data_IF_695581425180
#
_entry.id   IF_695581425180
#
_cell.length_a   1.000
_cell.length_b   1.000
_cell.length_c   1.000
_cell.angle_alpha   90.00
_cell.angle_beta   90.00
_cell.angle_gamma   90.00
#
_symmetry.space_group_name_H-M   'P 1'
#
loop_
_entity.id
_entity.type
_entity.pdbx_description
1 polymer ?
#
# COMPACT_ATOMS: atom_id res chain seq x y z
N UNK A 1 21.85 12.71 -29.70
CA UNK A 1 20.66 11.81 -29.02
C UNK A 1 20.93 11.29 -27.97
N UNK A 2 20.44 11.75 -26.83
CA UNK A 2 20.65 10.60 -25.66
C UNK A 2 19.76 9.35 -25.64
N UNK A 3 20.40 8.22 -25.78
CA UNK A 3 19.35 7.21 -24.90
C UNK A 3 19.51 7.16 -23.98
N UNK A 4 17.97 7.35 -24.04
CA UNK A 4 17.52 7.17 -22.14
C UNK A 4 17.23 5.71 -21.95
N UNK A 5 18.48 5.40 -21.59
CA UNK A 5 18.20 3.67 -20.36
C UNK A 5 16.77 4.20 -20.10
N UNK A 6 15.13 3.57 -20.27
CA UNK A 6 14.65 2.82 -19.48
C UNK A 6 15.07 1.68 -18.32
N UNK A 7 15.16 2.40 -17.14
CA UNK A 7 15.63 1.69 -15.80
C UNK A 7 14.48 1.20 -16.03
N UNK A 8 14.80 -0.58 -16.12
CA UNK A 8 14.21 -1.93 -16.51
C UNK A 8 13.83 -2.63 -14.75
N UNK A 9 12.49 -1.88 -14.22
CA UNK A 9 12.17 -2.81 -13.08
C UNK A 9 11.81 -4.50 -13.13
N UNK A 10 12.20 -5.22 -12.31
CA UNK A 10 12.09 -6.78 -12.30
C UNK A 10 10.51 -6.98 -11.88
N UNK A 11 9.99 -6.37 -11.20
CA UNK A 11 8.78 -6.77 -10.50
C UNK A 11 7.96 -5.07 -9.99
N UNK A 12 6.72 -4.84 -9.56
CA UNK A 12 6.02 -4.04 -9.11
C UNK A 12 5.07 -4.73 -8.03
N UNK A 13 5.21 -3.79 -7.21
CA UNK A 13 4.50 -4.28 -5.76
C UNK A 13 3.45 -2.93 -5.69
N UNK A 14 2.15 -3.00 -5.33
CA UNK A 14 1.21 -2.33 -5.03
C UNK A 14 1.19 -2.22 -3.26
N UNK A 15 1.18 -1.49 -2.93
CA UNK A 15 0.73 -1.53 -1.40
C UNK A 15 -0.77 0.09 -1.74
N UNK A 16 -1.55 -0.24 -0.16
CA UNK A 16 -2.50 0.09 -0.43
C UNK A 16 -2.30 0.78 1.34
N UNK A 17 -2.43 1.78 1.48
CA UNK A 17 -2.20 2.58 3.24
C UNK A 17 -4.04 2.58 3.37
N UNK A 18 -4.33 1.82 4.41
CA UNK A 18 -5.84 2.16 5.15
C UNK A 18 -5.58 3.14 7.02
N UNK A 19 -6.74 2.92 7.19
CA UNK A 19 -7.20 3.90 8.75
C UNK A 19 -7.71 5.20 8.90
N UNK A 20 -8.10 5.45 9.81
CA UNK A 20 -8.77 6.86 9.55
C UNK A 20 -8.46 7.85 8.89
N UNK A 21 -9.72 8.55 8.50
CA UNK A 21 -9.27 10.11 8.28
C UNK A 21 -8.18 10.85 9.06
N UNK A 22 -7.06 11.62 8.38
CA UNK A 22 -6.15 12.35 9.73
C UNK A 22 -5.45 11.71 10.59
N UNK A 23 -5.17 10.25 9.75
CA UNK A 23 -4.32 9.24 10.85
C UNK A 23 -2.82 9.55 10.52
N UNK A 24 -2.54 10.14 9.19
CA UNK A 24 -1.29 10.69 8.76
C UNK A 24 -0.89 10.23 7.31
N UNK A 25 -1.69 9.16 6.69
CA UNK A 25 -1.53 8.55 5.17
C UNK A 25 -1.15 9.49 4.22
N UNK A 26 -1.33 10.51 4.04
CA UNK A 26 -0.73 11.53 2.95
C UNK A 26 0.34 12.02 3.51
N UNK A 27 0.73 12.09 4.76
CA UNK A 27 1.96 12.56 5.45
C UNK A 27 3.20 11.71 5.31
N UNK A 28 3.20 10.22 5.47
CA UNK A 28 3.96 9.12 5.37
C UNK A 28 4.17 9.11 3.85
N UNK A 29 3.02 9.73 2.60
CA UNK A 29 3.63 9.83 1.16
C UNK A 29 4.60 10.63 1.27
N UNK A 30 4.30 11.55 1.63
CA UNK A 30 4.83 12.64 1.45
C UNK A 30 6.67 12.45 2.18
N UNK A 31 6.51 11.86 3.24
CA UNK A 31 7.81 12.06 3.82
C UNK A 31 8.49 11.08 2.98
N UNK A 32 8.17 9.72 2.29
CA UNK A 32 8.69 8.91 1.47
C UNK A 32 9.00 9.87 0.33
N UNK A 33 7.82 10.98 -0.12
CA UNK A 33 8.18 11.40 -1.61
C UNK A 33 9.75 12.64 -1.33
N UNK A 34 10.13 12.71 0.01
CA UNK A 34 11.34 13.66 0.42
C UNK A 34 12.44 13.07 -0.17
N UNK A 35 12.43 11.42 -0.30
CA UNK A 35 13.26 10.37 -1.06
C UNK A 35 13.77 10.86 -2.25
N UNK A 36 12.94 11.84 -2.70
CA UNK A 36 13.55 12.55 -4.47
C UNK A 36 15.10 13.09 -4.36
N UNK A 37 15.15 13.77 -3.19
CA UNK A 37 16.16 14.70 -3.18
C UNK A 37 17.41 13.94 -2.69
N UNK A 38 16.73 12.63 -1.72
CA UNK A 38 17.79 12.06 -1.25
C UNK A 38 18.57 11.14 -2.13
N UNK A 39 19.91 10.90 -1.27
CA UNK A 39 21.35 10.27 -2.03
C UNK A 39 21.09 8.60 -2.08
N UNK A 40 20.17 8.62 -1.66
CA UNK A 40 20.43 6.62 -0.96
C UNK A 40 20.12 6.03 -2.33
N UNK A 41 21.06 5.37 -2.43
CA UNK A 41 21.03 4.09 -3.79
C UNK A 41 20.12 3.25 -3.59
N UNK A 42 19.52 2.79 -2.92
CA UNK A 42 19.22 1.71 -2.54
C UNK A 42 17.49 1.71 -2.36
N UNK A 43 17.01 3.11 -1.84
CA UNK A 43 14.92 3.65 -2.18
C UNK A 43 15.14 5.29 -3.06
N UNK A 44 14.92 5.11 -4.04
CA UNK A 44 14.58 6.38 -4.71
C UNK A 44 12.79 6.96 -4.64
N UNK A 45 12.71 7.55 -4.73
CA UNK A 45 10.98 8.17 -5.00
C UNK A 45 11.64 8.64 -6.40
N UNK A 46 10.31 7.81 -7.51
CA UNK A 46 10.63 8.08 -8.90
C UNK A 46 9.02 9.28 -9.57
N UNK A 47 7.95 9.13 -8.73
CA UNK A 47 7.11 9.24 -9.10
C UNK A 47 6.30 10.34 -7.31
N UNK A 48 5.39 10.88 -7.14
CA UNK A 48 4.88 11.46 -6.46
C UNK A 48 3.30 12.21 -6.68
N UNK A 49 2.24 12.04 -5.96
CA UNK A 49 1.04 12.80 -6.51
C UNK A 49 0.28 12.67 -5.14
N UNK A 50 0.35 14.13 -4.68
CA UNK A 50 -0.29 14.69 -3.04
C UNK A 50 -1.89 13.56 -3.22
N UNK A 51 -2.09 13.06 -2.00
CA UNK A 51 -3.45 12.81 -1.73
C UNK A 51 -3.64 11.58 -3.05
N UNK A 52 -2.90 11.11 -3.62
CA UNK A 52 -3.37 9.76 -4.11
C UNK A 52 -1.91 8.57 -4.40
N UNK A 53 -0.68 8.52 -4.58
CA UNK A 53 0.36 8.02 -4.52
C UNK A 53 1.73 8.38 -4.80
N UNK A 54 2.52 7.40 -4.22
CA UNK A 54 4.14 7.70 -4.50
C UNK A 54 4.80 6.79 -4.88
N UNK A 55 5.58 6.48 -6.11
CA UNK A 55 6.50 5.35 -6.58
C UNK A 55 7.47 5.32 -6.37
N UNK A 56 8.07 4.25 -6.10
CA UNK A 56 9.61 4.27 -5.10
C UNK A 56 10.28 2.99 -6.01
N UNK A 57 11.22 3.45 -6.20
CA UNK A 57 12.60 2.37 -7.10
C UNK A 57 13.14 1.84 -5.48
N UNK A 58 13.28 0.56 -5.63
CA UNK A 58 13.45 -0.19 -4.37
C UNK A 58 14.58 -1.38 -5.19
N UNK A 59 16.02 -1.25 -4.78
CA UNK A 59 16.55 -2.44 -4.68
C UNK A 59 16.82 -3.46 -3.72
N UNK A 60 16.26 -4.81 -3.83
CA UNK A 60 15.81 -5.37 -2.99
C UNK A 60 16.50 -6.96 -3.80
N UNK A 61 17.10 -7.70 -2.95
CA UNK A 61 17.76 -9.28 -3.09
C UNK A 61 18.03 -9.11 -4.10
N UNK A 62 19.08 -8.13 -5.05
CA UNK A 62 19.65 -7.91 -6.11
C UNK A 62 18.82 -7.97 -7.18
N UNK A 63 17.50 -7.43 -7.07
CA UNK A 63 16.04 -6.71 -8.15
C UNK A 63 15.62 -5.51 -7.64
N UNK A 64 15.09 -5.11 -8.92
CA UNK A 64 14.43 -3.35 -8.69
C UNK A 64 13.13 -4.23 -8.33
N UNK A 65 12.16 -3.47 -7.20
CA UNK A 65 11.45 -3.11 -7.35
C UNK A 65 10.31 -1.83 -7.35
N UNK A 66 9.81 -1.76 -8.61
CA UNK A 66 9.18 -0.50 -8.48
C UNK A 66 7.59 -0.68 -7.71
N UNK A 67 7.84 -0.22 -6.46
CA UNK A 67 6.67 0.35 -4.99
C UNK A 67 6.19 1.20 -5.78
N UNK A 68 4.42 1.05 -6.03
CA UNK A 68 3.56 2.12 -6.23
C UNK A 68 2.76 1.85 -4.65
N UNK A 69 2.79 2.79 -4.10
CA UNK A 69 2.09 3.21 -2.22
C UNK A 69 0.76 4.36 -2.74
N UNK A 70 -0.30 3.61 -2.66
CA UNK A 70 -1.78 4.48 -2.94
C UNK A 70 -2.02 5.04 -1.74
N UNK A 71 -2.11 6.27 -1.27
CA UNK A 71 -3.02 6.32 -0.23
C UNK A 71 -4.78 6.65 -0.79
N UNK A 72 -5.45 6.04 0.26
CA UNK A 72 -7.02 5.93 -0.35
C UNK A 72 -7.69 7.07 0.62
N UNK A 73 -7.36 8.54 0.75
CA UNK A 73 -7.27 9.41 1.07
C UNK A 73 -8.89 10.24 1.62
N UNK A 74 -8.88 8.96 2.66
CA UNK A 74 -9.81 8.98 4.09
C UNK A 74 -11.72 9.34 3.11
N UNK A 75 -11.13 8.49 2.00
CA UNK A 75 -12.41 8.43 1.31
C UNK A 75 -13.50 7.19 1.39
N UNK A 76 -13.06 6.65 2.21
CA UNK A 76 -13.30 5.37 2.76
C UNK A 76 -15.01 5.22 3.31
N UNK A 77 -15.41 6.90 3.78
CA UNK A 77 -17.08 7.09 3.30
C UNK A 77 -18.01 6.78 2.64
N UNK A 78 -17.38 6.55 1.63
CA UNK A 78 -17.70 5.71 -0.03
C UNK A 78 -17.56 4.67 -0.09
N UNK A 79 -18.41 3.55 0.74
CA UNK A 79 -17.97 1.91 0.08
C UNK A 79 -17.97 1.81 -1.14
N UNK A 80 -18.61 2.40 -2.27
CA UNK A 80 -18.45 2.25 -3.86
C UNK A 80 -16.70 2.70 -4.76
N UNK A 81 -16.02 3.36 -3.93
CA UNK A 81 -14.93 4.20 -4.33
C UNK A 81 -13.79 3.26 -3.77
N UNK A 82 -14.15 2.77 -2.64
CA UNK A 82 -13.09 2.07 -1.93
C UNK A 82 -12.95 0.42 -2.40
N UNK A 83 -13.59 -0.11 -3.38
CA UNK A 83 -13.69 -1.71 -3.59
C UNK A 83 -12.15 -1.50 -4.84
N UNK A 84 -11.96 -0.42 -5.49
CA UNK A 84 -11.22 -0.47 -6.84
C UNK A 84 -9.70 -0.13 -6.21
N UNK A 85 -9.65 0.40 -4.94
CA UNK A 85 -7.87 0.49 -4.62
C UNK A 85 -7.38 -0.92 -3.94
N UNK A 86 -8.47 -1.83 -3.20
CA UNK A 86 -8.24 -2.97 -2.71
C UNK A 86 -7.68 -3.89 -4.20
N UNK A 87 -8.05 -3.77 -4.99
CA UNK A 87 -7.97 -4.66 -6.27
C UNK A 87 -6.51 -4.64 -6.66
N UNK A 88 -5.84 -5.93 -6.71
CA UNK A 88 -4.68 -5.95 -7.01
C UNK A 88 -3.69 -5.38 -6.30
N UNK A 89 -4.16 -5.18 -5.32
CA UNK A 89 -3.08 -4.63 -3.80
C UNK A 89 -2.17 -5.84 -3.32
N UNK A 90 -0.94 -5.93 -2.82
CA UNK A 90 -0.14 -6.93 -2.43
C UNK A 90 -0.20 -7.22 -1.17
N UNK A 91 0.39 -5.77 -0.45
CA UNK A 91 0.42 -5.37 0.37
C UNK A 91 -0.75 -4.16 1.38
N UNK A 92 -0.76 -4.63 1.85
CA UNK A 92 -1.39 -3.23 3.20
C UNK A 92 -0.99 -2.36 4.19
N UNK A 93 -0.48 -1.49 4.49
CA UNK A 93 -0.16 -0.22 5.75
C UNK A 93 -1.20 0.13 6.49
N UNK A 94 -1.35 -0.70 7.55
CA UNK A 94 -2.77 -0.59 8.55
C UNK A 94 -2.38 0.69 9.63
N UNK A 95 -2.57 2.11 9.07
CA UNK A 95 -2.05 3.19 9.91
C UNK A 95 -3.60 3.53 10.80
N UNK A 96 -2.61 3.67 12.63
CA UNK A 96 -3.84 4.24 13.64
C UNK A 96 -2.60 5.49 13.77
N UNK A 97 -3.69 6.53 14.42
CA UNK A 97 -2.92 7.48 15.54
C UNK A 97 -2.24 7.37 17.06
N UNK A 98 -1.42 7.21 17.49
CA UNK A 98 -1.68 6.72 18.85
C UNK A 98 -1.37 7.92 20.20
N UNK A 99 -1.92 9.45 19.16
CA UNK A 99 -2.85 9.80 20.11
C UNK A 99 -4.72 10.21 20.50
N UNK A 100 -4.68 9.24 19.08
CA UNK A 100 -6.55 9.17 19.26
C UNK A 100 -6.63 7.72 19.08
N UNK A 101 -7.36 7.48 20.74
CA UNK A 101 -8.21 6.07 20.97
C UNK A 101 -9.00 5.44 19.69
N UNK A 102 -9.74 6.18 19.44
CA UNK A 102 -10.83 6.22 18.10
C UNK A 102 -10.47 5.52 17.04
N UNK A 103 -9.20 6.03 16.39
CA UNK A 103 -8.38 5.15 15.16
C UNK A 103 -7.26 4.19 15.49
N UNK A 104 -7.69 4.00 16.83
CA UNK A 104 -7.13 2.81 17.23
C UNK A 104 -8.56 1.30 17.21
N UNK A 105 -9.23 1.95 17.73
CA UNK A 105 -10.32 0.92 17.76
C UNK A 105 -10.85 0.69 16.57
N UNK A 106 -10.69 1.51 15.57
CA UNK A 106 -11.72 1.10 14.49
C UNK A 106 -10.19 0.04 13.60
N UNK A 107 -9.23 -0.11 13.60
CA UNK A 107 -8.44 -0.94 13.27
C UNK A 107 -9.17 -2.06 12.81
N UNK A 108 -10.02 -2.50 13.65
CA UNK A 108 -10.28 -4.11 13.43
C UNK A 108 -11.44 -4.13 12.47
N UNK A 109 -12.02 -3.07 12.49
CA UNK A 109 -13.36 -2.70 11.20
C UNK A 109 -12.58 -2.34 9.78
N UNK A 110 -11.78 -1.75 9.78
CA UNK A 110 -10.64 -1.50 8.68
C UNK A 110 -9.89 -2.94 8.14
N UNK A 111 -9.41 -4.15 9.14
CA UNK A 111 -8.98 -5.17 8.75
C UNK A 111 -10.37 -6.15 8.08
N UNK A 112 -11.19 -5.71 8.63
CA UNK A 112 -12.35 -7.01 8.32
C UNK A 112 -13.30 -6.37 7.00
N UNK A 113 -12.92 -5.19 6.84
CA UNK A 113 -12.87 -4.75 5.25
C UNK A 113 -12.21 -5.14 4.23
N UNK A 114 -10.59 -5.34 4.66
CA UNK A 114 -9.98 -5.40 4.21
C UNK A 114 -9.94 -6.66 3.42
N UNK A 115 -10.42 -7.58 4.50
CA UNK A 115 -10.28 -9.14 3.95
C UNK A 115 -11.72 -9.42 3.63
N UNK A 116 -12.57 -8.38 4.12
CA UNK A 116 -13.96 -9.12 2.66
C UNK A 116 -13.74 -8.60 1.72
N UNK A 117 -12.83 -7.43 0.86
CA UNK A 117 -12.74 -7.03 -0.61
C UNK A 117 -11.34 -7.79 -1.30
N UNK A 118 -10.97 -8.14 -0.56
CA UNK A 118 -9.42 -9.12 -1.02
C UNK A 118 -10.25 -10.87 -1.60
N UNK A 119 -11.30 -11.16 -0.94
CA UNK A 119 -11.97 -12.29 -1.16
C UNK A 119 -11.69 -13.76 -0.42
N UNK A 120 -11.32 -12.96 0.62
CA UNK A 120 -10.34 -13.48 2.06
C UNK A 120 -9.42 -14.38 1.69
N UNK A 121 -8.58 -14.08 0.35
CA UNK A 121 -7.05 -13.98 0.16
C UNK A 121 -6.11 -12.71 1.28
N UNK A 122 -5.16 -13.88 2.07
CA UNK A 122 -4.55 -12.77 3.27
C UNK A 122 -3.36 -11.58 2.45
N UNK A 123 -3.53 -10.66 2.51
CA UNK A 123 -2.87 -9.60 2.01
C UNK A 123 -1.57 -9.36 3.34
N UNK A 124 -0.48 -9.43 2.78
CA UNK A 124 0.78 -9.24 3.57
C UNK A 124 0.44 -7.62 4.00
N UNK A 125 0.24 -7.59 5.67
CA UNK A 125 -0.19 -6.55 6.42
C UNK A 125 0.33 -6.03 7.29
N UNK A 126 0.89 -5.17 7.55
CA UNK A 126 1.76 -4.27 8.73
C UNK A 126 0.45 -3.54 9.50
N UNK A 127 0.27 -3.88 10.41
CA UNK A 127 -0.03 -2.55 11.50
C UNK A 127 0.91 -1.14 12.13
N UNK A 128 0.46 0.20 12.03
CA UNK A 128 1.82 1.07 11.65
C UNK A 128 0.87 1.85 13.00
N UNK A 129 1.57 2.26 13.92
CA UNK A 129 0.97 3.27 14.65
C UNK A 129 1.72 4.62 14.31
N UNK A 130 1.43 5.80 14.32
CA UNK A 130 2.16 7.17 13.75
C UNK A 130 2.27 8.05 15.36
N UNK A 131 2.72 8.64 15.34
CA UNK A 131 3.17 9.78 16.74
C UNK A 131 3.24 8.77 18.09
N UNK A 132 4.13 7.92 18.16
CA UNK A 132 4.30 6.89 18.73
C UNK A 132 5.18 7.40 20.16
N UNK A 133 6.09 8.38 19.80
CA UNK A 133 7.18 9.48 20.39
C UNK A 133 6.28 10.38 20.86
N UNK A 134 5.13 10.65 20.78
CA UNK A 134 4.14 12.05 21.46
C UNK A 134 3.97 12.00 22.53
N UNK A 135 4.41 13.30 23.07
CA UNK A 135 3.80 13.45 24.52
C UNK A 135 2.47 13.25 25.11
N UNK A 136 2.05 13.26 24.25
CA UNK A 136 0.29 12.87 24.09
C UNK A 136 -0.22 11.59 23.66
N UNK A 137 0.64 10.86 23.66
CA UNK A 137 0.44 9.18 23.18
C UNK A 137 -0.40 9.03 24.33
N UNK A 138 -1.94 8.27 23.76
CA UNK A 138 -2.91 7.26 24.42
C UNK A 138 -2.94 6.24 24.24
N UNK A 139 -1.79 5.74 23.29
CA UNK A 139 -2.12 4.07 23.03
C UNK A 139 -0.96 3.10 23.05
N UNK A 140 -0.47 2.91 24.65
CA UNK A 140 0.45 2.05 24.71
C UNK A 140 0.99 1.14 24.00
N UNK A 141 2.22 0.95 23.83
CA UNK A 141 2.94 0.23 22.47
C UNK A 141 2.45 -1.54 22.41
N UNK A 142 2.72 -1.92 23.93
CA UNK A 142 1.86 -3.45 24.60
C UNK A 142 0.49 -3.41 23.91
N UNK A 143 0.09 -2.43 23.87
CA UNK A 143 -1.82 -2.73 23.19
C UNK A 143 -1.50 -2.93 22.04
N UNK A 144 -1.08 -1.98 21.37
CA UNK A 144 -0.81 -2.32 19.64
C UNK A 144 0.09 -3.29 19.90
N UNK A 145 0.94 -4.04 20.04
CA UNK A 145 1.27 -5.23 19.72
C UNK A 145 0.55 -6.75 20.14
N UNK A 146 -0.21 -6.43 21.26
CA UNK A 146 -1.66 -7.35 21.13
C UNK A 146 -2.24 -7.55 20.42
N UNK A 147 -2.56 -6.46 19.71
CA UNK A 147 -4.05 -6.47 18.94
C UNK A 147 -3.30 -6.92 17.19
N UNK A 148 -2.14 -6.21 17.33
CA UNK A 148 -1.06 -6.91 16.16
C UNK A 148 -1.48 -8.58 15.81
N UNK A 149 -0.73 -9.36 16.83
CA UNK A 149 -1.08 -10.22 17.33
C UNK A 149 -1.89 -11.13 17.13
N UNK A 150 -2.92 -10.85 17.94
CA UNK A 150 -4.34 -11.03 17.59
C UNK A 150 -4.69 -11.20 16.17
N UNK A 151 -4.70 -10.00 15.17
CA UNK A 151 -4.71 -10.09 13.75
C UNK A 151 -4.11 -10.46 12.67
N UNK A 152 -2.85 -11.84 13.26
CA UNK A 152 -1.72 -11.88 12.93
C UNK A 152 -0.79 -10.95 11.84
N UNK A 153 -0.56 -9.53 12.07
CA UNK A 153 0.24 -8.85 11.48
C UNK A 153 1.23 -8.77 12.12
N UNK A 154 2.26 -7.91 11.67
CA UNK A 154 3.51 -7.62 12.58
C UNK A 154 3.05 -5.76 12.73
N UNK A 155 3.64 -5.27 13.81
CA UNK A 155 3.73 -3.96 14.49
C UNK A 155 4.63 -3.03 14.01
N UNK A 156 4.80 -1.66 13.43
CA UNK A 156 5.55 -1.12 13.21
C UNK A 156 5.00 0.45 14.31
N UNK A 157 5.85 0.87 14.82
CA UNK A 157 6.06 2.51 15.15
C UNK A 157 6.18 3.27 14.16
N UNK A 158 5.77 4.56 13.89
CA UNK A 158 6.33 5.64 12.68
C UNK A 158 6.67 6.68 13.53
N UNK A 159 7.65 7.37 12.81
CA UNK A 159 8.35 8.65 13.22
C UNK A 159 8.64 9.37 11.70
N UNK A 160 8.19 10.44 11.52
CA UNK A 160 8.26 11.13 10.01
C UNK A 160 9.31 12.45 10.44
N UNK A 161 9.69 12.74 9.18
CA UNK A 161 10.63 13.39 9.45
C UNK A 161 12.14 13.43 9.32
N UNK A 162 12.64 14.30 10.20
CA UNK A 162 14.32 14.13 10.10
C UNK A 162 15.03 12.60 10.95
N UNK A 163 14.12 11.90 11.77
CA UNK A 163 14.24 10.86 12.15
C UNK A 163 13.48 9.67 11.37
N UNK A 164 12.85 10.13 10.00
CA UNK A 164 12.11 9.02 9.13
C UNK A 164 12.36 7.50 9.29
N UNK A 165 11.00 6.24 9.93
CA UNK A 165 11.63 5.29 9.58
C UNK A 165 10.78 4.84 8.37
N UNK A 166 9.92 5.74 7.38
CA UNK A 166 8.79 4.96 6.75
C UNK A 166 9.15 4.17 5.41
N UNK A 167 10.49 4.07 5.21
CA UNK A 167 11.51 3.51 4.53
C UNK A 167 11.46 1.66 4.59
N UNK A 168 11.92 1.91 6.29
CA UNK A 168 11.87 0.37 6.70
C UNK A 168 11.10 -0.17 6.90
N UNK A 169 9.52 0.52 6.81
CA UNK A 169 7.96 0.23 7.47
C UNK A 169 7.92 -0.71 5.89
N UNK A 170 8.36 0.54 4.96
CA UNK A 170 7.79 -0.60 3.51
C UNK A 170 8.78 -1.67 2.79
N UNK A 171 9.97 -1.79 3.38
CA UNK A 171 11.22 -2.42 3.50
C UNK A 171 10.58 -3.82 4.56
N UNK A 172 9.83 -3.98 5.42
CA UNK A 172 9.74 -5.18 6.02
C UNK A 172 8.72 -5.50 5.73
N UNK A 173 7.56 -4.69 5.20
CA UNK A 173 6.12 -5.36 3.99
C UNK A 173 6.56 -6.02 2.88
N UNK A 174 7.68 -5.37 2.21
CA UNK A 174 8.18 -6.23 1.11
C UNK A 174 8.68 -7.41 1.20
N UNK A 175 9.97 -7.56 2.12
CA UNK A 175 10.16 -8.76 2.85
C UNK A 175 9.32 -9.69 3.13
N UNK A 176 8.29 -9.77 3.89
CA UNK A 176 6.99 -10.55 4.13
C UNK A 176 6.27 -10.97 2.76
N UNK A 177 5.83 -9.86 1.69
CA UNK A 177 5.59 -10.39 0.50
C UNK A 177 6.59 -11.41 -0.26
N UNK A 178 7.68 -11.30 -0.10
CA UNK A 178 8.71 -11.94 -0.92
C UNK A 178 9.06 -13.11 0.02
N UNK A 179 8.90 -13.24 1.32
CA UNK A 179 8.60 -14.58 1.76
C UNK A 179 7.53 -15.38 1.67
N UNK A 180 6.16 -14.65 1.46
CA UNK A 180 4.99 -15.29 1.41
C UNK A 180 4.98 -15.82 -0.28
N UNK A 181 5.40 -15.21 -1.40
CA UNK A 181 5.76 -15.66 -2.68
C UNK A 181 6.31 -16.75 -2.70
N UNK A 182 7.59 -16.72 -1.97
CA UNK A 182 8.40 -17.95 -1.71
C UNK A 182 7.66 -19.11 -1.34
N UNK A 183 6.67 -19.19 -0.56
CA UNK A 183 6.24 -20.66 0.40
C UNK A 183 4.92 -20.58 -0.58
N UNK A 184 3.93 -20.25 -1.59
CA UNK A 184 3.02 -20.81 -2.19
C UNK A 184 3.05 -20.17 -3.33
N UNK A 185 3.33 -21.33 -4.65
CA UNK A 185 3.94 -20.86 -5.59
C UNK A 185 2.60 -20.62 -6.48
N UNK A 186 1.83 -21.27 -5.78
CA UNK A 186 0.40 -21.24 -6.76
C UNK A 186 -0.47 -19.72 -6.46
N UNK A 187 0.26 -19.19 -5.54
CA UNK A 187 -0.36 -17.89 -5.18
C UNK A 187 0.97 -16.91 -6.02
N UNK A 188 1.00 -17.58 -7.09
CA UNK A 188 2.24 -16.19 -7.71
C UNK A 188 0.74 -14.62 -7.45
N UNK A 189 1.78 -13.99 -6.47
CA UNK A 189 1.42 -12.66 -6.22
C UNK A 189 1.62 -11.97 -7.49
N UNK A 190 0.76 -11.69 -8.37
CA UNK A 190 1.01 -11.01 -9.76
C UNK A 190 2.18 -9.85 -9.44
N UNK A 191 3.22 -10.07 -9.26
CA UNK A 191 4.32 -9.27 -9.38
C UNK A 191 4.69 -9.82 -10.14
N UNK A 192 4.06 -8.56 -10.90
CA UNK A 192 4.02 -8.40 -13.05
C UNK A 192 5.50 -8.21 -13.32
N UNK A 193 6.09 -8.78 -14.33
CA UNK A 193 7.24 -8.50 -14.72
C UNK A 193 7.03 -7.43 -15.57
N UNK A 194 7.26 -5.86 -15.13
CA UNK A 194 7.12 -4.57 -15.54
C UNK A 194 7.20 -4.87 -17.14
N UNK A 195 7.74 -5.55 -18.15
CA UNK A 195 6.96 -5.88 -19.27
C UNK A 195 5.91 -6.25 -19.77
N UNK A 196 5.24 -7.25 -18.95
CA UNK A 196 3.94 -7.70 -19.37
C UNK A 196 3.38 -5.84 -19.09
N UNK A 197 3.55 -5.30 -18.29
CA UNK A 197 2.62 -4.62 -17.74
C UNK A 197 2.58 -3.32 -19.16
N UNK A 198 3.25 -2.70 -19.49
CA UNK A 198 4.21 -2.16 -20.24
C UNK A 198 3.40 -3.03 -21.93
N UNK A 199 3.60 -3.97 -22.40
CA UNK A 199 2.92 -4.68 -23.48
C UNK A 199 1.45 -4.58 -23.40
N UNK A 200 0.73 -4.90 -22.35
CA UNK A 200 -1.11 -4.49 -22.25
C UNK A 200 -1.50 -3.18 -22.51
N UNK A 201 -0.04 -1.86 -21.91
CA UNK A 201 -0.55 -0.89 -21.67
C UNK A 201 -0.79 -0.29 -23.28
N UNK A 202 0.48 -0.68 -24.24
CA UNK A 202 0.61 -0.38 -25.55
C UNK A 202 -0.17 -1.00 -26.45
N UNK A 203 -0.91 -1.87 -26.45
CA UNK A 203 -1.40 -2.85 -26.63
C UNK A 203 -3.33 -2.11 -27.04
N UNK A 204 -3.41 -1.42 -25.66
CA UNK A 204 -4.80 -0.68 -25.69
C UNK A 204 -5.63 -2.38 -24.94
N UNK A 205 -5.36 -3.12 -24.59
CA UNK A 205 -5.77 -4.62 -24.65
C UNK A 205 -6.30 -3.96 -22.94
N UNK A 206 -7.43 -3.49 -22.66
CA UNK A 206 -7.64 -3.97 -21.11
C UNK A 206 -7.48 -4.98 -20.36
N UNK A 207 -7.09 -4.95 -19.45
CA UNK A 207 -6.14 -6.29 -18.42
C UNK A 207 -7.19 -7.57 -17.36
N UNK A 208 -8.65 -7.20 -18.48
CA UNK A 208 -9.87 -7.92 -17.72
C UNK A 208 -9.88 -7.62 -16.21
N UNK A 209 -9.45 -6.36 -15.81
CA UNK A 209 -9.92 -6.01 -15.05
C UNK A 209 -10.87 -4.75 -15.14
N UNK A 210 -11.63 -5.23 -15.86
CA UNK A 210 -12.96 -4.06 -15.92
C UNK A 210 -13.42 -2.88 -14.94
N UNK A 211 -13.23 -2.10 -15.12
CA UNK A 211 -14.45 -0.82 -15.04
C UNK A 211 -15.33 -0.85 -16.24
N UNK A 212 -16.48 -1.30 -15.06
CA UNK A 212 -18.13 -1.66 -16.18
C UNK A 212 -18.55 -0.01 -15.95
N UNK A 213 -18.55 0.26 -17.36
CA UNK A 213 -19.20 1.17 -17.49
C UNK A 213 -20.45 0.52 -18.17
N UNK A 214 -21.92 1.07 -17.37
CA UNK A 214 -23.16 0.97 -17.98
C UNK A 214 -23.45 -0.62 -19.16
N UNK A 215 -24.66 -1.40 -18.32
CA UNK A 215 -24.98 -1.95 -19.37
C UNK A 215 -26.70 -1.43 -19.23
N UNK A 216 -27.11 -0.66 -20.43
CA UNK A 216 -28.24 -1.31 -21.68
C UNK A 216 -29.46 -1.18 -20.82
N UNK A 217 -30.53 -0.28 -21.34
CA UNK A 217 -31.71 -0.61 -21.78
C UNK A 217 -32.42 -1.93 -21.63
N UNK A 218 -33.09 -2.03 -20.63
CA UNK A 218 -34.22 -3.71 -20.57
C UNK A 218 -35.48 -2.60 -22.01
N UNK A 219 -35.64 -3.01 -22.85
CA UNK A 219 -37.03 -2.57 -23.33
C UNK A 219 -37.88 -3.74 -22.61
N UNK A 220 -39.41 -3.46 -22.53
CA UNK A 220 -40.46 -4.01 -22.16
C UNK A 220 -41.05 -3.59 -22.99
N UNK A 221 -41.90 -4.81 -23.63
CA UNK A 221 -42.76 -4.29 -24.60
C UNK A 221 -44.35 -4.38 -24.07
N UNK A 222 -44.95 -3.26 -24.76
CA UNK A 222 -46.39 -2.93 -24.67
C UNK A 222 -46.79 -2.43 -26.26
#
# INVERSE_FOLDING_TARGET
>A
MSNGTRTRFDYTVKIILLGDHNVGKSSFLADLASLRDSSDSDCQCIDYRPNGHVDLDIWKRGKRVLTKIVDTGGQERFRSITASFYRGAQGCLLLFDAEKPDTFEHVHNWYNDLEMYTNKQPLSTILVGINSQSNQRQIPPEQAERLATQLEMQFHELNLGKNSNSVEIVNALLDRLIIHAARLPSLTIDIMPYHIRQHFADMGLDTGIGDSPERSKFKCSC
#
